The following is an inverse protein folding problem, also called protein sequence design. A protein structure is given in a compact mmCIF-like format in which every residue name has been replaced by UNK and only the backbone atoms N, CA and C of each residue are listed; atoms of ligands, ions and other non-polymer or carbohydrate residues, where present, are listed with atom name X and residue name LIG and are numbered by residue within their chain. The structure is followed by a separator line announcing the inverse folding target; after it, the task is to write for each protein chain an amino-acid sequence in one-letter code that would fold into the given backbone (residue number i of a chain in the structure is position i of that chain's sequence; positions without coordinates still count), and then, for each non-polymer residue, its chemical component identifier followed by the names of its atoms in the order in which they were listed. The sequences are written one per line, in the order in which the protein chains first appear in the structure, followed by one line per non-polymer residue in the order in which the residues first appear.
data_IF_387377474164
#
_entry.id   IF_387377474164
#
_cell.length_a   1.000
_cell.length_b   1.000
_cell.length_c   1.000
_cell.angle_alpha   90.00
_cell.angle_beta   90.00
_cell.angle_gamma   90.00
#
_symmetry.space_group_name_H-M   'P 1'
#
loop_
_entity.id
_entity.type
_entity.pdbx_description
1 polymer ?
#
# COMPACT_ATOMS: atom_id res chain seq x y z
N UNK A 1 41.42 23.44 -19.87
CA UNK A 1 40.91 24.99 -19.63
C UNK A 1 39.57 25.12 -20.58
N UNK A 2 38.39 25.44 -20.02
CA UNK A 2 37.35 25.99 -20.67
C UNK A 2 37.18 26.99 -20.13
N UNK A 3 37.21 28.21 -21.32
CA UNK A 3 37.02 29.29 -21.60
C UNK A 3 35.36 29.17 -21.47
N UNK A 4 34.68 30.04 -20.29
CA UNK A 4 33.57 30.58 -20.45
C UNK A 4 32.70 30.70 -21.24
N UNK A 5 31.97 30.61 -22.05
CA UNK A 5 31.23 31.43 -22.91
C UNK A 5 30.64 32.56 -22.18
N UNK A 6 30.64 33.79 -22.26
CA UNK A 6 30.73 34.96 -21.87
C UNK A 6 29.65 35.44 -23.60
N UNK A 7 28.34 35.30 -23.58
CA UNK A 7 27.59 36.04 -24.51
C UNK A 7 27.28 37.59 -23.81
N UNK A 8 28.14 38.76 -24.45
CA UNK A 8 27.25 40.16 -23.97
C UNK A 8 26.16 40.35 -25.21
N UNK A 9 25.21 40.34 -24.86
CA UNK A 9 24.35 41.30 -25.99
C UNK A 9 25.03 42.52 -26.06
N UNK A 10 24.58 42.72 -27.95
CA UNK A 10 24.65 44.22 -27.85
C UNK A 10 23.86 45.36 -27.24
N UNK A 11 24.62 46.71 -27.08
CA UNK A 11 23.06 47.45 -26.48
C UNK A 11 22.08 47.24 -27.86
N UNK A 12 21.24 47.54 -27.22
CA UNK A 12 19.70 47.39 -27.76
C UNK A 12 18.47 48.64 -27.24
N UNK A 13 18.16 49.59 -27.82
CA UNK A 13 17.13 49.98 -27.33
C UNK A 13 15.97 49.72 -28.37
N UNK A 14 14.71 49.69 -27.11
CA UNK A 14 13.77 49.26 -27.59
C UNK A 14 13.40 50.70 -27.65
N UNK A 15 12.62 51.45 -28.71
CA UNK A 15 12.09 52.85 -28.99
C UNK A 15 10.81 52.73 -28.86
N UNK A 16 9.97 52.90 -27.99
CA UNK A 16 8.66 53.17 -28.10
C UNK A 16 7.90 54.70 -27.75
N UNK A 17 6.76 54.98 -28.28
CA UNK A 17 6.40 55.89 -28.88
C UNK A 17 5.32 56.31 -28.02
N UNK A 18 4.30 56.69 -27.10
CA UNK A 18 2.75 56.78 -26.89
C UNK A 18 2.11 57.26 -27.87
N UNK A 19 1.30 56.02 -27.94
CA UNK A 19 -0.30 56.42 -29.38
C UNK A 19 -0.94 57.38 -28.49
N UNK A 20 -1.28 58.19 -28.94
CA UNK A 20 -2.37 59.32 -29.46
C UNK A 20 -3.92 58.97 -29.89
N UNK A 21 -4.50 58.49 -29.32
CA UNK A 21 -5.79 57.85 -30.18
C UNK A 21 -6.84 58.90 -29.58
N UNK A 22 -7.23 59.17 -30.41
CA UNK A 22 -8.61 60.41 -30.15
C UNK A 22 -9.44 60.49 -31.85
N UNK A 23 -10.61 60.75 -31.42
CA UNK A 23 -12.07 60.85 -32.58
C UNK A 23 -11.88 62.59 -32.78
N UNK A 24 -11.75 63.24 -34.06
CA UNK A 24 -11.78 63.90 -34.39
C UNK A 24 -13.33 64.37 -34.61
N UNK A 25 -13.40 65.74 -34.21
CA UNK A 25 -14.81 66.50 -34.79
C UNK A 25 -15.75 65.37 -33.67
N UNK A 26 -15.62 64.67 -32.61
CA UNK A 26 -16.42 63.96 -31.26
C UNK A 26 -17.40 64.23 -31.08
N UNK A 27 -17.67 65.92 -30.85
CA UNK A 27 -18.68 66.70 -30.56
C UNK A 27 -19.39 66.87 -31.55
N UNK A 28 -18.78 67.15 -32.76
CA UNK A 28 -20.01 66.63 -34.31
C UNK A 28 -20.94 65.14 -34.21
N UNK A 29 -20.00 64.27 -33.90
CA UNK A 29 -20.23 62.83 -33.89
C UNK A 29 -21.41 62.84 -32.74
N UNK A 30 -21.31 62.97 -31.77
CA UNK A 30 -21.76 62.73 -30.52
C UNK A 30 -23.08 63.49 -30.77
N UNK A 31 -22.78 64.49 -31.00
CA UNK A 31 -24.52 65.48 -31.65
C UNK A 31 -25.46 64.65 -32.48
N UNK A 32 -24.47 64.04 -33.40
CA UNK A 32 -25.06 63.11 -34.70
C UNK A 32 -26.13 61.95 -34.28
N UNK A 33 -25.33 61.21 -33.11
CA UNK A 33 -25.60 60.22 -32.71
C UNK A 33 -26.98 60.36 -31.68
N UNK A 34 -26.94 61.68 -31.35
CA UNK A 34 -27.87 61.64 -29.83
C UNK A 34 -28.82 62.14 -30.60
N UNK A 35 -28.82 63.04 -32.06
CA UNK A 35 -29.80 63.68 -32.72
C UNK A 35 -30.68 62.19 -33.11
N UNK A 36 -30.10 61.42 -33.73
CA UNK A 36 -30.31 60.43 -34.55
C UNK A 36 -31.09 59.61 -33.62
N UNK A 37 -31.02 59.41 -32.25
CA UNK A 37 -31.48 58.17 -31.49
C UNK A 37 -32.59 58.88 -31.28
N UNK A 38 -32.50 60.25 -30.62
CA UNK A 38 -33.72 61.31 -30.33
C UNK A 38 -34.96 60.95 -30.93
N UNK A 39 -34.69 60.77 -31.93
CA UNK A 39 -35.96 61.22 -32.92
C UNK A 39 -36.82 59.73 -32.68
N UNK A 40 -36.26 58.59 -32.69
CA UNK A 40 -36.92 57.66 -32.05
C UNK A 40 -37.04 57.30 -30.27
N UNK A 41 -36.68 58.16 -29.50
CA UNK A 41 -36.52 57.20 -28.55
C UNK A 41 -38.24 57.12 -27.42
N UNK A 42 -39.10 58.01 -28.03
CA UNK A 42 -40.20 58.08 -27.30
C UNK A 42 -41.34 57.38 -28.47
N UNK A 43 -41.36 56.21 -29.61
CA UNK A 43 -41.61 55.62 -30.53
C UNK A 43 -42.68 54.76 -29.71
N UNK A 44 -44.12 54.93 -29.97
CA UNK A 44 -44.85 53.88 -29.73
C UNK A 44 -45.03 53.17 -30.71
N UNK A 45 -45.05 51.42 -30.23
CA UNK A 45 -44.94 50.01 -31.27
C UNK A 45 -46.31 49.74 -31.02
N UNK A 46 -47.09 50.01 -32.49
CA UNK A 46 -48.36 49.26 -32.10
C UNK A 46 -48.28 47.96 -33.46
N UNK A 47 -49.65 47.41 -33.77
CA UNK A 47 -49.10 46.57 -34.90
C UNK A 47 -48.87 47.36 -36.02
N UNK A 48 -50.03 47.89 -36.11
CA UNK A 48 -49.58 49.01 -37.80
C UNK A 48 -48.58 49.29 -37.80
N UNK A 49 -47.37 49.77 -37.00
CA UNK A 49 -45.98 50.21 -37.04
C UNK A 49 -44.88 49.17 -36.65
N UNK A 50 -45.27 48.00 -36.69
CA UNK A 50 -44.75 47.04 -35.87
C UNK A 50 -43.18 46.65 -37.06
N UNK A 51 -43.56 46.73 -38.53
CA UNK A 51 -42.02 46.64 -39.74
C UNK A 51 -42.02 47.93 -39.45
N UNK A 52 -42.48 48.67 -39.28
CA UNK A 52 -41.00 50.16 -39.39
C UNK A 52 -40.06 49.90 -38.13
N UNK A 53 -40.79 49.95 -37.00
CA UNK A 53 -39.94 49.67 -35.74
C UNK A 53 -39.23 48.84 -36.02
N UNK A 54 -39.41 47.61 -36.88
CA UNK A 54 -37.90 46.47 -36.65
C UNK A 54 -37.30 47.51 -37.60
N UNK A 55 -37.71 47.99 -38.58
CA UNK A 55 -36.53 48.15 -39.41
C UNK A 55 -35.35 49.40 -38.75
N UNK A 56 -35.95 50.69 -38.13
CA UNK A 56 -35.89 51.27 -37.50
C UNK A 56 -34.66 50.94 -36.20
N UNK A 57 -34.78 50.32 -35.71
CA UNK A 57 -34.35 49.09 -34.88
C UNK A 57 -32.95 48.50 -35.21
N UNK A 58 -33.44 48.10 -36.55
CA UNK A 58 -31.67 47.37 -37.15
C UNK A 58 -31.09 48.99 -37.60
N UNK A 59 -30.98 49.96 -37.92
CA UNK A 59 -30.78 50.68 -38.49
C UNK A 59 -29.56 51.34 -37.43
N UNK A 60 -30.35 51.54 -36.29
CA UNK A 60 -29.75 51.51 -35.03
C UNK A 60 -28.72 51.09 -34.53
N UNK A 61 -29.06 49.35 -34.45
CA UNK A 61 -27.96 48.55 -34.68
C UNK A 61 -26.98 48.63 -35.17
N UNK A 62 -27.47 48.90 -36.53
CA UNK A 62 -26.06 49.33 -37.75
C UNK A 62 -25.29 49.93 -37.29
N UNK A 63 -25.53 51.17 -36.93
CA UNK A 63 -24.86 52.16 -36.24
C UNK A 63 -24.33 52.22 -35.15
N UNK A 64 -24.70 51.90 -34.38
CA UNK A 64 -23.75 51.03 -32.92
C UNK A 64 -23.33 50.10 -33.45
N UNK A 65 -23.06 49.35 -34.04
CA UNK A 65 -22.27 48.08 -34.58
C UNK A 65 -21.14 49.01 -35.39
N UNK A 66 -21.24 49.71 -36.35
CA UNK A 66 -20.34 50.28 -36.98
C UNK A 66 -19.29 51.32 -36.39
N UNK A 67 -19.60 51.48 -34.93
CA UNK A 67 -18.50 52.61 -34.15
C UNK A 67 -18.31 51.23 -33.32
N UNK A 68 -18.83 50.43 -32.76
CA UNK A 68 -17.66 49.36 -32.29
C UNK A 68 -16.69 48.58 -32.86
N UNK A 69 -17.28 48.21 -34.40
CA UNK A 69 -16.02 47.83 -35.43
C UNK A 69 -15.16 48.92 -35.66
N UNK A 70 -15.15 49.96 -35.55
CA UNK A 70 -14.38 51.08 -35.78
C UNK A 70 -13.25 51.13 -34.67
N UNK A 71 -14.01 50.98 -33.65
CA UNK A 71 -13.25 50.55 -31.94
C UNK A 71 -12.14 49.29 -32.08
N UNK A 72 -13.00 48.13 -32.63
CA UNK A 72 -12.21 47.15 -32.97
C UNK A 72 -10.73 47.10 -34.11
N UNK A 73 -11.63 47.94 -35.38
CA UNK A 73 -10.15 47.77 -36.10
C UNK A 73 -9.06 48.89 -35.14
N UNK A 74 -9.06 49.99 -34.67
CA UNK A 74 -8.20 50.81 -33.88
C UNK A 74 -7.40 50.10 -33.00
N UNK A 75 -8.09 49.37 -32.09
CA UNK A 75 -7.39 48.22 -31.15
C UNK A 75 -6.20 47.33 -31.58
N UNK A 76 -6.76 46.54 -33.08
CA UNK A 76 -6.38 45.59 -33.85
C UNK A 76 -4.98 46.33 -34.42
N UNK A 77 -4.68 47.10 -34.89
CA UNK A 77 -3.66 48.28 -35.57
C UNK A 77 -3.16 48.36 -34.37
N UNK A 78 -3.54 49.37 -33.20
CA UNK A 78 -2.55 49.42 -32.23
C UNK A 78 -2.07 48.40 -31.93
N UNK A 79 -2.48 47.30 -31.60
CA UNK A 79 -1.79 46.30 -30.84
C UNK A 79 -0.89 45.64 -31.71
N UNK A 80 -1.55 45.98 -32.93
CA UNK A 80 -0.08 45.16 -33.99
C UNK A 80 1.17 45.86 -33.74
N UNK A 81 2.04 46.44 -33.50
CA UNK A 81 3.05 47.15 -33.55
C UNK A 81 3.73 45.95 -32.42
N UNK A 82 3.04 45.94 -30.77
CA UNK A 82 3.41 45.33 -29.98
C UNK A 82 3.67 43.99 -30.35
N UNK A 83 2.56 43.18 -31.00
CA UNK A 83 2.58 41.85 -31.14
C UNK A 83 3.96 41.97 -32.21
N UNK A 84 3.79 42.27 -33.75
CA UNK A 84 5.28 42.26 -34.13
C UNK A 84 6.72 42.50 -33.42
N UNK A 85 6.86 43.16 -32.57
CA UNK A 85 7.68 43.01 -31.42
C UNK A 85 8.17 42.15 -30.41
N UNK A 86 6.86 41.55 -29.63
CA UNK A 86 6.71 39.93 -29.25
C UNK A 86 7.51 39.31 -29.81
N UNK A 87 6.94 39.42 -31.74
CA UNK A 87 7.01 38.06 -32.36
C UNK A 87 8.52 38.24 -32.49
N UNK A 88 9.60 38.84 -32.68
CA UNK A 88 10.67 39.64 -32.77
C UNK A 88 11.61 38.56 -31.77
N UNK A 89 11.15 39.23 -30.15
CA UNK A 89 11.74 38.68 -29.18
C UNK A 89 11.40 37.54 -28.81
N UNK A 90 10.36 36.68 -29.45
CA UNK A 90 9.57 35.28 -29.06
C UNK A 90 11.37 34.69 -30.07
N UNK A 91 11.16 35.15 -31.66
CA UNK A 91 11.77 34.09 -32.80
C UNK A 91 13.46 34.61 -32.45
N UNK A 92 14.11 35.61 -31.00
CA UNK A 92 15.48 35.62 -30.66
C UNK A 92 15.33 34.08 -29.40
N UNK A 93 14.32 34.16 -28.65
CA UNK A 93 14.10 33.21 -27.39
C UNK A 93 14.20 31.87 -28.26
N UNK A 94 13.70 31.37 -28.73
CA UNK A 94 13.56 30.23 -29.97
C UNK A 94 14.40 29.47 -30.26
N UNK A 95 14.86 30.39 -30.81
CA UNK A 95 16.51 30.56 -31.27
C UNK A 95 17.73 29.66 -30.03
N UNK A 96 17.13 30.59 -28.62
CA UNK A 96 18.52 29.95 -27.47
C UNK A 96 17.80 28.61 -27.28
N UNK A 97 16.29 28.33 -26.71
CA UNK A 97 15.70 27.68 -26.60
C UNK A 97 16.22 26.02 -27.22
N UNK A 98 16.43 26.04 -29.15
CA UNK A 98 16.89 24.88 -30.08
C UNK A 98 18.46 24.83 -29.71
N UNK A 99 19.02 25.87 -28.40
CA UNK A 99 20.22 24.93 -28.15
C UNK A 99 20.28 24.42 -26.84
N UNK A 100 19.27 25.20 -25.94
CA UNK A 100 18.97 24.55 -24.58
C UNK A 100 18.76 23.18 -24.51
N UNK A 101 17.23 22.90 -25.13
CA UNK A 101 16.81 21.54 -25.24
C UNK A 101 17.98 20.62 -25.68
N UNK A 102 18.49 20.11 -26.60
CA UNK A 102 19.75 18.87 -26.73
C UNK A 102 20.59 19.30 -25.84
N UNK A 103 21.10 20.31 -25.11
CA UNK A 103 22.32 20.38 -23.94
C UNK A 103 21.29 19.66 -22.95
N UNK A 104 20.14 20.33 -22.15
CA UNK A 104 19.66 19.56 -21.53
C UNK A 104 19.38 17.85 -21.08
N UNK A 105 18.79 17.64 -22.78
CA UNK A 105 18.81 15.81 -23.32
C UNK A 105 20.48 15.48 -23.16
N UNK A 106 21.33 15.87 -23.23
CA UNK A 106 22.62 15.33 -23.35
C UNK A 106 22.87 15.24 -21.56
N UNK A 107 22.80 16.08 -21.30
CA UNK A 107 23.20 16.34 -19.56
C UNK A 107 22.51 15.37 -19.14
N UNK A 108 21.11 14.79 -18.76
CA UNK A 108 20.42 13.85 -18.58
C UNK A 108 20.71 12.72 -19.43
N UNK A 109 21.05 12.64 -20.29
CA UNK A 109 21.75 11.39 -20.90
C UNK A 109 23.06 10.46 -20.35
N UNK A 110 24.03 11.95 -19.67
CA UNK A 110 24.97 11.94 -19.17
C UNK A 110 24.89 11.38 -18.31
N UNK A 111 24.13 11.98 -17.50
CA UNK A 111 23.88 11.68 -15.76
C UNK A 111 23.36 10.08 -15.67
N UNK A 112 22.69 9.97 -16.41
CA UNK A 112 21.85 8.60 -16.32
C UNK A 112 22.93 7.32 -16.76
N UNK A 113 23.78 7.96 -17.98
CA UNK A 113 24.97 6.67 -17.98
C UNK A 113 25.93 6.57 -16.91
N UNK A 114 26.18 7.99 -16.41
CA UNK A 114 26.94 8.04 -15.05
C UNK A 114 25.96 6.88 -13.90
N UNK A 115 25.01 7.11 -13.74
CA UNK A 115 24.17 6.34 -12.91
C UNK A 115 24.43 4.99 -12.90
N UNK A 116 24.33 4.63 -14.27
CA UNK A 116 23.89 3.18 -14.82
C UNK A 116 25.78 2.49 -14.45
N UNK A 117 26.82 3.40 -14.61
CA UNK A 117 28.65 2.90 -14.65
C UNK A 117 28.26 2.57 -13.38
N UNK A 118 27.56 3.46 -12.22
CA UNK A 118 27.73 3.20 -10.88
C UNK A 118 26.79 2.06 -10.18
N UNK A 119 26.07 1.88 -10.50
CA UNK A 119 25.10 0.48 -10.75
C UNK A 119 25.76 -0.45 -10.65
N UNK A 120 26.43 -0.89 -12.28
CA UNK A 120 27.61 -1.54 -11.81
C UNK A 120 28.31 -2.01 -11.20
N UNK A 121 29.11 -0.10 -10.47
CA UNK A 121 30.46 -0.55 -9.93
C UNK A 121 30.06 -1.21 -8.43
N UNK A 122 28.54 -0.60 -8.23
CA UNK A 122 28.10 -1.40 -6.77
C UNK A 122 27.92 -2.92 -7.28
N UNK A 123 27.40 -2.90 -7.57
CA UNK A 123 27.05 -4.35 -7.76
C UNK A 123 28.54 -5.57 -7.45
N UNK A 124 29.22 -4.88 -8.62
CA UNK A 124 30.75 -5.77 -8.72
C UNK A 124 31.18 -5.54 -7.43
N UNK A 125 30.79 -4.62 -6.12
CA UNK A 125 31.43 -4.46 -5.19
C UNK A 125 30.16 -5.10 -4.00
N UNK A 126 29.54 -5.52 -4.58
CA UNK A 126 28.46 -6.61 -3.64
C UNK A 126 28.90 -8.29 -3.95
N UNK A 127 29.14 -8.00 -5.48
CA UNK A 127 29.29 -9.91 -6.06
C UNK A 127 30.96 -9.91 -4.70
N UNK A 128 31.82 -9.20 -4.92
CA UNK A 128 33.48 -9.13 -4.33
C UNK A 128 33.14 -9.35 -2.64
N UNK A 129 31.97 -8.19 -2.06
CA UNK A 129 31.92 -8.78 -0.43
C UNK A 129 30.94 -9.76 -0.23
N UNK A 130 30.27 -10.28 -0.81
CA UNK A 130 29.23 -11.11 0.12
C UNK A 130 29.62 -12.49 0.09
N UNK A 131 30.83 -13.13 -0.49
CA UNK A 131 31.26 -14.13 0.51
C UNK A 131 32.02 -14.39 1.40
N UNK A 132 32.59 -12.57 1.92
CA UNK A 132 32.75 -12.72 3.46
C UNK A 132 32.04 -12.57 4.60
N UNK A 133 30.94 -12.17 3.80
CA UNK A 133 29.41 -11.97 4.63
C UNK A 133 28.46 -13.56 4.61
N UNK A 134 29.30 -14.76 4.07
CA UNK A 134 27.95 -15.55 3.76
C UNK A 134 26.68 -15.34 3.22
N UNK A 135 26.77 -14.44 2.40
CA UNK A 135 25.34 -14.26 1.89
C UNK A 135 25.59 -14.08 0.51
N UNK A 136 24.25 -14.66 -0.70
CA UNK A 136 24.37 -14.38 -1.79
C UNK A 136 23.92 -13.26 -2.25
N UNK A 137 25.08 -12.68 -3.47
CA UNK A 137 24.62 -11.07 -3.86
C UNK A 137 23.17 -10.82 -4.56
N UNK A 138 22.32 -11.77 -4.67
CA UNK A 138 21.64 -11.99 -5.34
C UNK A 138 20.27 -11.14 -4.50
N UNK A 139 20.95 -11.41 -3.08
CA UNK A 139 20.07 -11.30 -1.85
C UNK A 139 20.15 -10.12 -1.30
N UNK A 140 21.26 -8.95 -1.90
CA UNK A 140 21.44 -7.63 -1.35
C UNK A 140 20.79 -6.95 -2.20
N UNK A 141 19.68 -6.09 -1.98
CA UNK A 141 19.00 -4.94 -2.85
C UNK A 141 19.65 -3.95 -2.87
N UNK A 142 19.95 -3.03 -4.07
CA UNK A 142 20.80 -1.60 -4.15
C UNK A 142 20.10 -0.55 -3.90
N UNK A 143 20.48 0.28 -2.36
CA UNK A 143 20.03 1.16 -2.32
C UNK A 143 20.21 2.38 -3.29
N UNK A 144 19.34 2.99 -3.90
CA UNK A 144 18.88 3.83 -4.95
C UNK A 144 20.23 5.03 -4.60
N UNK A 145 20.05 5.17 -3.07
CA UNK A 145 21.21 6.60 -3.00
C UNK A 145 22.73 6.23 -3.12
N UNK A 146 22.94 4.79 -3.11
CA UNK A 146 24.33 4.54 -3.34
C UNK A 146 24.62 4.89 -4.99
N UNK A 147 23.74 5.41 -5.53
CA UNK A 147 24.05 5.54 -7.26
C UNK A 147 24.17 7.15 -7.08
N UNK A 148 23.72 8.05 -6.02
CA UNK A 148 24.02 9.42 -5.93
C UNK A 148 25.46 10.22 -6.65
N UNK A 149 26.32 11.19 -7.17
CA UNK A 149 27.21 11.38 -7.32
C UNK A 149 27.54 12.08 -6.56
N UNK A 150 27.50 12.79 -5.05
CA UNK A 150 27.60 13.29 -4.13
C UNK A 150 28.09 12.00 -3.18
N UNK A 151 27.70 11.04 -3.22
CA UNK A 151 28.06 9.60 -2.09
C UNK A 151 29.60 9.51 -2.02
N UNK A 152 30.13 8.98 -1.27
CA UNK A 152 31.52 8.29 -0.78
C UNK A 152 31.49 7.11 -1.07
N UNK A 153 32.74 6.67 -1.47
CA UNK A 153 32.71 5.38 -1.85
C UNK A 153 32.88 4.78 -0.20
N UNK A 154 33.51 5.25 0.76
CA UNK A 154 33.19 4.76 1.91
C UNK A 154 31.95 4.53 2.88
N UNK A 155 31.10 5.26 2.05
CA UNK A 155 29.34 5.76 2.74
C UNK A 155 28.78 3.97 1.92
N UNK A 156 29.08 3.81 0.54
CA UNK A 156 28.60 2.71 -0.05
C UNK A 156 28.98 1.32 0.79
N UNK A 157 30.38 1.35 0.35
CA UNK A 157 31.14 -0.11 1.15
C UNK A 157 30.12 -0.10 2.57
N UNK A 158 29.82 0.85 3.69
CA UNK A 158 29.86 0.13 4.60
C UNK A 158 28.13 0.52 4.66
N UNK A 159 27.38 0.94 3.80
CA UNK A 159 25.96 0.68 3.84
C UNK A 159 25.83 -0.55 2.93
N UNK A 160 26.85 -1.46 1.85
CA UNK A 160 26.46 -2.55 1.47
C UNK A 160 26.80 -3.47 2.66
N UNK A 161 27.80 -3.33 3.83
CA UNK A 161 28.45 -4.41 4.79
C UNK A 161 27.15 -4.39 5.62
N UNK A 162 26.42 -3.12 5.69
CA UNK A 162 25.39 -2.91 6.60
C UNK A 162 24.37 -4.05 6.74
N UNK A 163 23.90 -3.82 5.12
CA UNK A 163 23.18 -4.75 4.70
C UNK A 163 23.22 -6.24 4.82
N UNK A 164 24.40 -6.60 4.27
CA UNK A 164 24.93 -8.10 4.51
C UNK A 164 24.58 -8.50 5.84
N UNK A 165 25.01 -7.30 7.04
CA UNK A 165 25.04 -8.37 7.75
C UNK A 165 23.88 -8.29 8.29
N UNK A 166 22.70 -7.61 7.95
CA UNK A 166 21.43 -7.51 8.37
C UNK A 166 21.10 -9.04 7.79
N UNK A 167 21.02 -9.49 6.23
CA UNK A 167 20.57 -10.44 5.73
C UNK A 167 21.43 -11.65 6.37
N UNK A 168 22.96 -11.95 6.84
CA UNK A 168 23.21 -13.02 7.40
C UNK A 168 22.79 -12.92 8.61
N UNK A 169 22.33 -12.18 9.47
CA UNK A 169 21.54 -12.01 10.60
C UNK A 169 20.43 -13.00 10.44
N UNK A 170 19.54 -12.37 9.76
CA UNK A 170 18.23 -13.18 9.29
C UNK A 170 17.94 -14.34 8.87
N UNK A 171 19.03 -14.78 8.10
CA UNK A 171 19.24 -16.07 7.98
C UNK A 171 19.76 -17.20 8.99
N UNK A 172 20.54 -16.32 9.81
CA UNK A 172 21.14 -17.58 11.20
C UNK A 172 19.97 -17.71 11.95
N UNK A 173 19.28 -16.64 12.10
CA UNK A 173 18.10 -16.75 13.12
C UNK A 173 17.12 -17.57 12.56
N UNK A 174 16.43 -17.67 11.27
CA UNK A 174 15.71 -18.51 10.60
C UNK A 174 16.28 -19.87 10.85
N UNK A 175 17.71 -20.32 10.44
CA UNK A 175 18.16 -21.22 10.65
C UNK A 175 18.06 -22.36 12.21
N UNK A 176 17.96 -20.89 13.03
CA UNK A 176 18.23 -21.09 14.61
C UNK A 176 16.71 -21.62 14.70
N UNK A 177 15.76 -20.95 14.28
CA UNK A 177 14.52 -20.99 14.38
C UNK A 177 13.97 -22.36 14.00
N UNK A 178 14.13 -23.20 12.99
CA UNK A 178 14.04 -24.10 11.86
C UNK A 178 14.65 -25.37 12.90
N UNK A 179 15.89 -25.12 13.50
CA UNK A 179 16.14 -26.15 14.46
C UNK A 179 15.26 -26.37 15.81
N UNK A 180 15.04 -25.23 16.55
CA UNK A 180 14.04 -25.24 17.26
C UNK A 180 13.06 -25.84 16.96
N UNK A 181 12.06 -25.49 16.64
CA UNK A 181 10.86 -25.89 15.73
C UNK A 181 10.72 -27.49 15.11
N UNK A 182 11.73 -28.04 14.74
CA UNK A 182 12.06 -29.38 14.51
C UNK A 182 12.02 -29.89 15.58
N UNK A 183 13.14 -29.71 16.13
CA UNK A 183 13.32 -30.41 17.67
C UNK A 183 12.16 -30.60 18.65
N UNK A 184 11.27 -29.29 19.00
CA UNK A 184 10.34 -29.46 19.90
C UNK A 184 9.57 -30.33 18.81
N UNK A 185 9.19 -30.41 17.37
CA UNK A 185 7.95 -31.41 16.91
C UNK A 185 8.47 -32.77 17.18
N UNK A 186 9.37 -32.77 17.20
CA UNK A 186 10.28 -34.32 17.16
C UNK A 186 10.15 -34.47 18.63
N UNK A 187 10.57 -33.54 19.84
CA UNK A 187 10.01 -34.11 20.85
C UNK A 187 8.38 -34.90 20.98
N UNK A 188 7.65 -33.35 21.07
CA UNK A 188 5.91 -33.60 20.54
C UNK A 188 5.57 -34.98 19.68
N UNK A 189 6.93 -35.97 19.37
CA UNK A 189 6.25 -36.66 17.80
C UNK A 189 4.78 -36.14 16.77
N UNK A 190 5.50 -35.42 16.47
CA UNK A 190 4.50 -34.36 15.61
C UNK A 190 5.71 -34.28 14.07
N UNK A 191 5.47 -34.74 13.10
CA UNK A 191 5.82 -34.14 11.92
C UNK A 191 6.33 -32.67 11.81
N UNK A 192 7.74 -32.62 11.58
CA UNK A 192 8.28 -31.08 11.52
C UNK A 192 7.95 -30.43 10.11
N UNK A 193 7.81 -30.77 8.92
CA UNK A 193 7.84 -30.77 8.00
C UNK A 193 6.69 -29.24 7.64
N UNK A 194 5.92 -29.73 7.95
CA UNK A 194 4.79 -28.58 7.39
C UNK A 194 4.95 -27.49 8.75
N UNK A 195 5.35 -27.23 9.83
CA UNK A 195 5.57 -26.36 10.59
C UNK A 195 7.14 -25.22 10.59
N UNK A 196 8.11 -26.26 9.84
CA UNK A 196 9.13 -25.30 9.08
C UNK A 196 8.13 -24.73 7.42
N UNK A 197 7.56 -25.06 7.05
CA UNK A 197 7.39 -24.75 6.06
C UNK A 197 6.30 -23.26 6.28
N UNK A 198 5.80 -23.31 7.20
CA UNK A 198 4.49 -22.23 7.80
C UNK A 198 5.95 -21.02 8.37
N UNK A 199 7.25 -21.63 9.37
CA UNK A 199 8.06 -20.44 9.33
C UNK A 199 8.67 -19.71 8.60
N UNK A 200 8.92 -20.45 6.99
CA UNK A 200 9.57 -19.85 6.57
C UNK A 200 8.99 -19.08 5.53
N UNK A 201 7.56 -19.00 5.82
CA UNK A 201 6.22 -18.23 5.16
C UNK A 201 6.49 -16.81 6.41
N UNK A 202 7.24 -16.76 7.50
CA UNK A 202 7.23 -15.82 8.18
C UNK A 202 6.62 -15.48 9.76
N UNK A 203 5.73 -17.15 9.54
CA UNK A 203 4.95 -16.90 11.04
C UNK A 203 5.92 -17.22 12.12
N UNK A 204 5.66 -17.16 13.35
CA UNK A 204 6.44 -16.72 14.35
C UNK A 204 6.51 -17.83 15.39
N UNK A 205 7.63 -18.32 15.75
CA UNK A 205 8.20 -19.55 16.38
C UNK A 205 7.22 -19.52 17.86
N UNK A 206 7.21 -18.72 18.72
CA UNK A 206 5.93 -18.77 19.56
C UNK A 206 4.86 -19.77 19.06
N UNK A 207 4.27 -18.70 18.37
CA UNK A 207 2.79 -19.14 17.84
C UNK A 207 3.09 -20.57 17.07
N UNK A 208 4.03 -20.85 16.42
CA UNK A 208 4.09 -22.22 16.08
C UNK A 208 4.20 -23.20 17.35
N UNK A 209 5.01 -23.43 18.13
CA UNK A 209 5.04 -24.05 19.25
C UNK A 209 3.92 -24.20 19.68
N UNK A 210 3.00 -23.15 20.23
CA UNK A 210 1.62 -23.14 20.56
C UNK A 210 0.84 -23.78 19.93
N UNK A 211 0.79 -24.18 18.53
CA UNK A 211 0.26 -24.60 17.59
C UNK A 211 0.40 -26.13 17.51
N UNK A 212 1.34 -26.39 17.76
CA UNK A 212 2.10 -27.96 18.43
C UNK A 212 1.01 -28.11 19.36
N UNK A 213 1.48 -27.30 20.70
CA UNK A 213 0.95 -28.41 21.81
C UNK A 213 -0.58 -28.63 21.39
N UNK A 214 -1.31 -27.79 20.98
CA UNK A 214 -3.05 -27.44 20.88
C UNK A 214 -2.81 -28.98 20.07
N UNK A 215 -2.53 -29.26 19.02
CA UNK A 215 -2.25 -30.19 18.11
C UNK A 215 -2.32 -31.77 18.41
N UNK A 216 -0.91 -31.38 19.51
CA UNK A 216 -0.71 -33.05 20.26
C UNK A 216 -1.95 -33.03 21.65
N UNK A 217 -2.21 -32.26 22.56
CA UNK A 217 -3.28 -32.03 23.75
C UNK A 217 -4.98 -32.37 23.04
N UNK A 218 -5.10 -32.37 21.59
CA UNK A 218 -6.57 -32.93 20.97
C UNK A 218 -6.07 -33.97 20.63
N UNK A 219 -4.92 -34.73 20.07
CA UNK A 219 -4.61 -35.74 20.03
C UNK A 219 -4.68 -36.90 20.44
N UNK A 220 -3.96 -36.44 21.95
CA UNK A 220 -4.38 -37.02 23.40
C UNK A 220 -5.76 -37.10 24.07
N UNK A 221 -6.48 -36.14 23.80
CA UNK A 221 -7.85 -35.80 24.25
C UNK A 221 -8.58 -37.09 23.46
N UNK A 222 -8.71 -36.63 22.03
CA UNK A 222 -9.25 -38.33 20.87
C UNK A 222 -8.62 -39.49 21.12
N UNK A 223 -7.87 -39.34 21.74
CA UNK A 223 -7.33 -41.00 22.39
C UNK A 223 -7.70 -41.64 23.54
N UNK A 224 -7.64 -40.73 24.06
CA UNK A 224 -7.72 -41.34 25.46
C UNK A 224 -9.81 -41.66 25.63
N UNK A 225 -10.59 -40.81 24.65
CA UNK A 225 -11.80 -40.60 24.47
C UNK A 225 -11.99 -42.16 23.77
N UNK A 226 -11.41 -42.42 22.97
CA UNK A 226 -11.34 -43.26 22.09
C UNK A 226 -10.79 -44.86 22.78
N UNK A 227 -9.95 -44.62 23.40
CA UNK A 227 -9.94 -46.04 24.40
C UNK A 227 -10.91 -46.29 25.25
N UNK A 228 -11.41 -45.01 26.24
CA UNK A 228 -12.58 -45.09 27.16
C UNK A 228 -13.74 -45.49 26.49
N UNK A 229 -14.14 -45.37 25.38
CA UNK A 229 -15.31 -45.93 24.57
C UNK A 229 -14.61 -47.86 24.12
N UNK A 230 -13.43 -48.06 23.72
CA UNK A 230 -13.39 -49.09 23.75
C UNK A 230 -13.42 -50.35 24.66
N UNK A 231 -12.99 -49.30 25.96
CA UNK A 231 -13.13 -50.10 26.97
C UNK A 231 -14.23 -50.38 27.89
N UNK A 232 -15.24 -48.83 27.23
CA UNK A 232 -17.06 -49.81 27.69
C UNK A 232 -17.67 -50.72 26.76
N UNK A 233 -17.04 -50.48 25.24
CA UNK A 233 -17.82 -51.81 24.15
C UNK A 233 -16.81 -53.23 24.87
N UNK A 234 -16.04 -52.98 25.26
CA UNK A 234 -15.25 -54.78 25.91
C UNK A 234 -15.91 -55.09 26.82
N UNK A 235 -15.90 -54.53 27.97
CA UNK A 235 -17.05 -54.58 28.99
C UNK A 235 -18.34 -55.70 28.86
N UNK A 236 -18.87 -55.35 26.87
CA UNK A 236 -19.73 -55.72 26.79
C UNK A 236 -21.18 -55.11 27.52
N UNK A 237 -21.42 -53.84 28.17
CA UNK A 237 -22.06 -53.38 29.43
C UNK A 237 -22.75 -52.39 28.88
N UNK A 238 -23.88 -52.37 28.52
CA UNK A 238 -24.84 -51.38 28.23
C UNK A 238 -26.02 -50.89 29.53
N UNK A 239 -26.06 -49.73 29.70
CA UNK A 239 -26.50 -48.94 30.10
C UNK A 239 -27.78 -48.42 30.15
N UNK A 240 -28.97 -49.41 30.37
CA UNK A 240 -30.19 -49.84 30.16
C UNK A 240 -31.61 -49.08 31.42
N UNK A 241 -31.11 -48.24 31.58
CA UNK A 241 -31.92 -47.48 33.10
C UNK A 241 -30.55 -47.12 34.24
N UNK A 242 -31.18 -47.78 35.14
CA UNK A 242 -30.19 -47.63 36.56
C UNK A 242 -29.37 -48.90 37.02
N UNK A 243 -29.00 -49.36 36.04
CA UNK A 243 -28.63 -51.28 35.70
C UNK A 243 -27.35 -51.42 34.66
N UNK A 244 -26.05 -51.89 34.62
CA UNK A 244 -25.60 -52.23 33.54
C UNK A 244 -25.63 -54.06 33.77
N UNK A 245 -25.97 -53.60 32.46
CA UNK A 245 -26.83 -54.74 31.56
C UNK A 245 -25.41 -55.56 30.46
N UNK A 246 -24.83 -57.15 30.95
CA UNK A 246 -24.18 -57.56 29.60
C UNK A 246 -25.13 -58.07 28.17
N UNK A 247 -24.55 -57.50 27.38
CA UNK A 247 -25.45 -57.55 25.86
C UNK A 247 -24.92 -58.64 25.13
N UNK A 248 -24.16 -59.55 25.58
CA UNK A 248 -23.89 -60.78 25.01
C UNK A 248 -24.76 -62.41 25.78
N UNK A 249 -24.82 -61.66 27.31
CA UNK A 249 -25.65 -62.82 28.13
C UNK A 249 -27.16 -62.26 28.70
N UNK A 250 -27.28 -61.04 28.61
CA UNK A 250 -28.41 -60.46 28.91
C UNK A 250 -28.70 -60.24 30.15
N UNK A 251 -27.67 -60.42 31.12
CA UNK A 251 -28.23 -61.16 32.67
C UNK A 251 -27.45 -59.88 33.24
N UNK A 252 -27.45 -59.38 35.02
CA UNK A 252 -27.35 -58.16 35.51
C UNK A 252 -26.09 -58.63 36.02
N UNK A 253 -24.89 -58.47 35.83
CA UNK A 253 -23.53 -58.42 36.32
C UNK A 253 -23.37 -57.95 37.65
N UNK A 254 -23.39 -59.18 39.17
CA UNK A 254 -23.03 -58.83 40.25
C UNK A 254 -21.90 -59.03 40.24
N UNK A 255 -21.44 -57.69 40.95
CA UNK A 255 -19.73 -57.94 41.17
C UNK A 255 -19.36 -58.40 42.29
N UNK A 256 -18.82 -59.30 42.86
CA UNK A 256 -18.04 -59.85 44.30
C UNK A 256 -16.64 -59.67 44.20
N UNK A 257 -16.08 -59.43 45.37
CA UNK A 257 -14.54 -59.44 45.51
C UNK A 257 -14.12 -59.52 46.89
N UNK A 258 -13.48 -60.22 47.03
CA UNK A 258 -12.51 -60.51 48.55
C UNK A 258 -11.55 -59.86 48.75
N UNK A 259 -12.06 -59.00 50.11
CA UNK A 259 -11.55 -58.20 50.73
C UNK A 259 -10.47 -58.40 52.29
N UNK A 260 -9.72 -58.36 51.95
CA UNK A 260 -9.13 -58.50 53.67
C UNK A 260 -9.12 -57.25 54.74
N UNK A 261 -9.48 -57.41 55.60
CA UNK A 261 -9.67 -56.22 56.27
C UNK A 261 -9.02 -56.46 57.60
N UNK A 262 -8.27 -55.20 57.99
CA UNK A 262 -7.53 -55.29 59.59
C UNK A 262 -8.05 -54.18 60.21
N UNK A 263 -9.23 -54.51 61.03
CA UNK A 263 -9.52 -53.49 62.36
C UNK A 263 -9.81 -54.30 63.62
N UNK A 264 -10.04 -53.41 64.47
CA UNK A 264 -10.69 -53.86 65.82
C UNK A 264 -11.82 -54.04 65.81
N UNK A 265 -12.04 -54.66 66.41
CA UNK A 265 -13.17 -55.52 67.07
C UNK A 265 -15.11 -54.36 66.95
N UNK A 266 -14.78 -53.29 67.40
CA UNK A 266 -15.43 -52.30 67.16
C UNK A 266 -15.92 -51.52 65.76
N UNK A 267 -15.00 -51.81 65.43
CA UNK A 267 -14.56 -51.09 63.47
C UNK A 267 -15.32 -52.29 63.10
N UNK A 268 -15.09 -53.43 63.29
CA UNK A 268 -15.60 -54.47 62.35
C UNK A 268 -17.54 -54.36 63.06
N UNK A 269 -17.61 -54.24 64.04
CA UNK A 269 -19.15 -54.26 64.51
C UNK A 269 -19.75 -53.11 63.31
N UNK A 270 -19.14 -51.44 63.43
CA UNK A 270 -19.33 -50.29 62.56
C UNK A 270 -19.63 -50.77 61.07
N UNK A 271 -18.54 -51.26 60.55
CA UNK A 271 -18.93 -52.08 59.42
C UNK A 271 -19.90 -52.99 58.61
N UNK A 272 -19.90 -53.97 59.56
CA UNK A 272 -21.07 -54.89 59.60
C UNK A 272 -22.02 -54.27 59.48
N UNK A 273 -22.61 -53.56 60.68
CA UNK A 273 -24.30 -52.26 60.65
C UNK A 273 -24.09 -51.41 59.85
N UNK A 274 -22.67 -51.16 58.73
CA UNK A 274 -22.99 -50.05 57.36
C UNK A 274 -23.43 -51.46 56.33
N UNK A 275 -22.86 -52.29 56.04
CA UNK A 275 -22.89 -53.86 54.97
C UNK A 275 -24.66 -53.79 55.26
N UNK A 276 -24.81 -54.47 56.59
CA UNK A 276 -26.35 -54.29 56.71
C UNK A 276 -27.47 -53.62 55.83
N UNK A 277 -27.21 -52.31 56.38
CA UNK A 277 -28.41 -51.19 56.31
C UNK A 277 -28.17 -50.67 54.78
N UNK A 278 -27.26 -50.54 54.36
CA UNK A 278 -26.95 -51.32 52.57
C UNK A 278 -27.38 -52.48 51.90
N UNK A 279 -27.87 -53.50 52.95
CA UNK A 279 -28.39 -54.40 51.67
C UNK A 279 -26.46 -54.96 51.06
N UNK A 280 -25.80 -55.02 51.65
CA UNK A 280 -24.41 -55.70 50.60
C UNK A 280 -24.00 -56.93 51.23
N UNK A 281 -24.20 -58.25 50.90
CA UNK A 281 -24.23 -59.59 51.18
C UNK A 281 -22.46 -59.44 51.09
N UNK A 282 -22.24 -60.19 52.15
CA UNK A 282 -20.46 -60.38 52.48
C UNK A 282 -20.41 -61.62 53.93
N UNK A 283 -19.47 -62.21 53.49
CA UNK A 283 -18.96 -63.69 54.09
C UNK A 283 -17.79 -63.97 54.32
N UNK A 284 -17.40 -64.31 55.58
CA UNK A 284 -16.19 -64.68 56.40
C UNK A 284 -15.59 -65.54 55.38
N UNK A 285 -14.29 -65.17 54.14
CA UNK A 285 -13.67 -66.42 53.90
C UNK A 285 -12.64 -66.98 54.90
N UNK A 286 -12.98 -68.33 55.21
CA UNK A 286 -12.25 -69.39 55.89
C UNK A 286 -10.76 -69.57 55.09
#
# INVERSE_FOLDING_TARGET
MTDKPQLTLPDYRVEYLPTIISIQNYEQLQQTVNDYANKFNNMVVTDDTEKDAKNIRAELRKVSAALDDRRKEIKKDFNRPYDDFAEKVNVLRASLDRAIIPIDAGLKELEEQQRQARLVGVQDLIEEMAPNYGVDSSEIEVDPTWLNKTISNKKIVDGIAGVMVSVKKAKDKLASDIKAITKYAEVQQVDPAGWVDQLKQGQDVDYLMQAIDQLVEKKQAQQRQLEAKAAEEQTHQETRGDAIVDTNTGEVVSHQVALMITATIPQMEMLKSFMDANRIGYERVK
#
